data_IF_149715382198
#
_entry.id   IF_149715382198
#
_cell.length_a   1.000
_cell.length_b   1.000
_cell.length_c   1.000
_cell.angle_alpha   90.00
_cell.angle_beta   90.00
_cell.angle_gamma   90.00
#
_symmetry.space_group_name_H-M   'P 1'
#
loop_
_entity.id
_entity.type
_entity.pdbx_description
1 polymer ?
#
# COMPACT_ATOMS: atom_id res chain seq x y z
N UNK A 1 6.78 -17.36 8.33
CA UNK A 1 6.05 -15.70 8.62
C UNK A 1 5.68 -15.21 10.02
N UNK A 2 6.00 -14.65 9.82
CA UNK A 2 5.98 -13.56 11.45
C UNK A 2 5.52 -12.30 11.82
N UNK A 3 4.60 -12.08 12.80
CA UNK A 3 3.78 -10.47 12.60
C UNK A 3 3.92 -10.35 14.06
N UNK A 4 4.57 -9.03 13.60
CA UNK A 4 5.20 -8.49 14.19
C UNK A 4 4.59 -7.88 15.20
N UNK A 5 4.78 -6.97 16.63
CA UNK A 5 4.27 -7.29 17.30
C UNK A 5 3.47 -5.45 17.56
N UNK A 6 3.89 -4.77 16.22
CA UNK A 6 3.54 -3.36 16.44
C UNK A 6 2.44 -3.33 16.72
N UNK A 7 1.31 -4.01 16.54
CA UNK A 7 -0.10 -4.72 16.15
C UNK A 7 -0.51 -4.22 18.00
N UNK A 8 0.30 -4.00 18.61
CA UNK A 8 -0.24 -3.94 20.13
C UNK A 8 -0.83 -2.73 20.09
N UNK A 9 -0.50 -1.68 19.77
CA UNK A 9 -0.63 -0.66 19.23
C UNK A 9 -2.13 -0.56 19.09
N UNK A 10 -2.69 0.68 19.40
CA UNK A 10 -4.33 0.90 19.27
C UNK A 10 -4.52 1.42 18.02
N UNK A 11 -5.58 1.39 17.58
CA UNK A 11 -6.15 2.04 16.20
C UNK A 11 -4.78 2.95 15.59
N UNK A 12 -5.27 4.12 15.73
CA UNK A 12 -4.45 4.95 14.93
C UNK A 12 -2.81 4.95 15.12
N UNK A 13 -2.70 4.13 16.33
CA UNK A 13 -1.32 4.29 16.25
C UNK A 13 -0.81 3.17 16.00
N UNK A 14 -0.69 2.72 14.73
CA UNK A 14 -0.21 1.38 14.96
C UNK A 14 1.17 1.81 14.05
N UNK A 15 2.07 1.13 14.66
CA UNK A 15 3.49 1.51 14.00
C UNK A 15 4.12 2.19 12.98
N UNK A 16 3.25 1.41 11.60
CA UNK A 16 3.67 1.41 10.43
C UNK A 16 2.48 2.46 9.53
N UNK A 17 3.17 3.49 9.29
CA UNK A 17 1.87 4.50 8.68
C UNK A 17 2.75 4.73 7.41
N UNK A 18 1.94 4.50 6.45
CA UNK A 18 2.23 4.95 5.31
C UNK A 18 2.53 6.44 5.03
N UNK A 19 1.69 7.34 5.82
CA UNK A 19 1.34 8.42 5.99
C UNK A 19 3.00 9.37 6.19
N UNK A 20 3.44 8.63 7.48
CA UNK A 20 4.60 8.92 8.24
C UNK A 20 5.76 9.19 7.60
N UNK A 21 5.65 7.56 6.51
CA UNK A 21 7.04 7.56 6.30
C UNK A 21 7.16 8.30 5.10
N UNK A 22 6.17 8.71 4.27
CA UNK A 22 5.84 9.51 3.06
C UNK A 22 6.61 11.12 3.80
N UNK A 23 5.86 11.50 4.68
CA UNK A 23 6.21 12.65 5.03
C UNK A 23 7.99 12.83 5.67
N UNK A 24 8.51 11.79 6.23
CA UNK A 24 9.55 11.54 6.63
C UNK A 24 10.51 12.20 5.19
N UNK A 25 10.14 11.32 3.91
CA UNK A 25 10.72 11.20 2.90
C UNK A 25 10.80 12.55 2.14
N UNK A 26 9.62 13.72 2.88
CA UNK A 26 9.08 14.46 1.99
C UNK A 26 8.86 14.35 0.77
N UNK A 27 7.64 13.00 0.47
CA UNK A 27 6.92 13.05 -0.54
C UNK A 27 5.78 13.52 -0.27
N UNK A 28 5.72 14.10 0.73
CA UNK A 28 3.82 13.74 1.09
C UNK A 28 3.63 15.43 1.95
N UNK A 29 3.05 16.65 2.18
CA UNK A 29 2.44 16.81 2.99
C UNK A 29 0.87 17.07 2.79
N UNK A 30 0.51 17.77 4.39
CA UNK A 30 -0.75 17.73 5.06
C UNK A 30 -1.62 18.24 3.94
N UNK A 31 -1.22 19.41 3.22
CA UNK A 31 -1.87 20.00 2.37
C UNK A 31 -2.32 19.12 0.97
N UNK A 32 -1.21 18.18 0.59
CA UNK A 32 -1.54 17.33 -0.28
C UNK A 32 -2.20 16.22 -0.33
N UNK A 33 -2.12 15.71 0.85
CA UNK A 33 -2.78 14.35 1.33
C UNK A 33 -4.55 15.16 1.43
N UNK A 34 -4.90 16.70 1.84
CA UNK A 34 -6.04 16.73 1.91
C UNK A 34 -6.54 17.11 0.54
N UNK A 35 -5.60 17.37 -0.62
CA UNK A 35 -6.60 17.55 -1.35
C UNK A 35 -6.43 16.06 -2.38
N UNK A 36 -5.61 15.18 -2.09
CA UNK A 36 -5.99 13.58 -2.27
C UNK A 36 -7.51 13.24 -1.74
N UNK A 37 -7.64 13.79 -0.61
CA UNK A 37 -8.96 13.22 0.66
C UNK A 37 -10.16 13.77 -0.39
N UNK A 38 -9.75 14.40 -1.31
CA UNK A 38 -11.42 15.01 -1.94
C UNK A 38 -11.64 14.21 -3.32
N UNK A 39 -10.28 13.22 -3.57
CA UNK A 39 -10.43 12.80 -4.83
C UNK A 39 -11.16 11.12 -4.49
N UNK A 40 -11.52 10.76 -5.60
CA UNK A 40 -11.73 9.44 -5.92
C UNK A 40 -10.62 8.29 -5.79
N UNK A 41 -10.99 6.83 -5.62
CA UNK A 41 -9.55 6.16 -6.18
C UNK A 41 -9.17 6.42 -7.76
N UNK A 42 -10.26 5.74 -7.99
CA UNK A 42 -9.99 6.50 -9.29
C UNK A 42 -9.41 7.56 -10.10
N UNK A 43 -9.77 8.87 -9.41
CA UNK A 43 -9.44 9.78 -9.67
C UNK A 43 -8.07 9.52 -9.93
N UNK A 44 -7.43 9.50 -8.30
CA UNK A 44 -6.37 9.41 -7.95
C UNK A 44 -5.25 8.38 -9.14
N UNK A 45 -5.55 7.54 -9.57
CA UNK A 45 -4.90 6.65 -10.20
C UNK A 45 -4.86 7.12 -11.86
N UNK A 46 -6.13 8.18 -12.13
CA UNK A 46 -5.74 8.55 -13.77
C UNK A 46 -5.61 9.41 -13.71
N UNK A 47 -5.10 10.39 -12.01
CA UNK A 47 -4.59 11.17 -12.52
C UNK A 47 -3.22 11.15 -12.22
N UNK A 48 -2.86 10.08 -11.49
CA UNK A 48 -1.22 9.37 -11.64
C UNK A 48 -0.55 9.34 -12.86
N UNK A 49 -1.18 8.54 -13.75
CA UNK A 49 -1.27 8.23 -15.07
C UNK A 49 -0.96 9.43 -15.87
N UNK A 50 -1.98 10.20 -15.90
CA UNK A 50 -1.51 11.10 -16.75
C UNK A 50 -0.40 12.11 -16.87
N UNK A 51 0.16 11.98 -15.12
CA UNK A 51 1.34 12.74 -15.02
C UNK A 51 2.42 11.97 -14.61
N UNK A 52 2.42 10.68 -15.07
CA UNK A 52 3.46 9.98 -15.42
C UNK A 52 3.72 9.88 -17.51
N UNK A 53 2.32 9.78 -18.11
CA UNK A 53 2.21 9.82 -19.16
C UNK A 53 3.07 11.39 -19.73
N UNK A 54 2.97 12.68 -18.94
CA UNK A 54 3.46 13.65 -19.61
C UNK A 54 4.94 13.47 -19.33
N UNK A 55 5.51 12.90 -18.36
CA UNK A 55 6.76 12.65 -18.14
C UNK A 55 7.47 12.20 -19.54
N UNK A 56 6.90 11.35 -20.36
CA UNK A 56 7.13 10.48 -21.80
C UNK A 56 6.78 10.82 -22.76
N UNK A 57 6.03 11.91 -22.91
CA UNK A 57 5.52 12.26 -23.97
C UNK A 57 4.29 11.40 -24.55
N UNK A 58 3.33 11.45 -23.72
CA UNK A 58 2.42 10.36 -23.66
C UNK A 58 2.58 9.05 -24.31
N UNK A 59 3.64 8.70 -23.90
CA UNK A 59 3.78 7.32 -24.53
C UNK A 59 3.88 5.88 -23.08
N UNK A 60 2.47 5.85 -22.79
CA UNK A 60 2.42 4.53 -21.95
C UNK A 60 2.18 3.59 -23.10
N UNK A 61 1.68 3.17 -23.97
CA UNK A 61 2.13 2.01 -24.55
C UNK A 61 2.95 1.45 -24.54
N UNK A 62 3.05 0.00 -24.56
CA UNK A 62 4.39 -0.79 -24.37
C UNK A 62 4.85 -1.35 -22.73
N UNK A 63 4.06 -0.34 -21.79
CA UNK A 63 3.83 -0.45 -20.12
C UNK A 63 2.99 -1.56 -19.04
N UNK A 64 2.47 -2.44 -20.58
CA UNK A 64 1.77 -3.50 -19.87
C UNK A 64 0.77 -3.08 -18.90
N UNK A 65 -0.12 -1.66 -18.64
CA UNK A 65 -0.88 -1.21 -17.85
C UNK A 65 -2.36 -2.21 -17.61
N UNK A 66 -2.40 -2.76 -18.29
CA UNK A 66 -3.34 -3.50 -18.11
C UNK A 66 -3.48 -4.92 -17.63
N UNK A 67 -2.50 -5.31 -17.74
CA UNK A 67 -2.16 -6.49 -17.31
C UNK A 67 -1.63 -6.44 -16.11
N UNK A 68 -0.77 -5.38 -15.57
CA UNK A 68 0.28 -4.85 -14.57
C UNK A 68 -0.58 -4.25 -13.46
N UNK A 69 -1.00 -3.28 -13.57
CA UNK A 69 -1.84 -2.49 -12.75
C UNK A 69 -2.71 -3.19 -11.47
N UNK A 70 -3.56 -4.10 -11.95
CA UNK A 70 -3.94 -5.27 -10.95
C UNK A 70 -3.48 -5.24 -9.91
N UNK A 71 -1.77 -5.60 -10.39
CA UNK A 71 -1.06 -6.41 -9.24
C UNK A 71 -0.25 -5.63 -8.42
N UNK A 72 -0.53 -4.51 -8.60
CA UNK A 72 -0.05 -3.00 -8.20
C UNK A 72 -0.98 -2.70 -7.35
N UNK A 73 -1.73 -2.49 -7.41
CA UNK A 73 -2.90 -2.12 -6.47
C UNK A 73 -3.58 -3.29 -5.80
N UNK A 74 -3.58 -4.91 -5.77
CA UNK A 74 -3.47 -5.82 -4.79
C UNK A 74 -2.47 -5.78 -3.94
N UNK A 75 -1.12 -5.65 -4.32
CA UNK A 75 -0.21 -5.33 -3.51
C UNK A 75 0.11 -4.24 -2.63
N UNK A 76 -0.25 -3.02 -2.95
CA UNK A 76 -0.65 -2.13 -2.08
C UNK A 76 -1.92 -2.44 -1.23
N UNK A 77 -2.82 -2.70 -1.71
CA UNK A 77 -4.00 -2.98 -0.33
C UNK A 77 -3.21 -4.07 0.18
N UNK A 78 -2.53 -5.00 0.44
CA UNK A 78 -2.56 -6.13 1.51
C UNK A 78 -1.39 -5.17 2.00
N UNK A 79 -0.18 -4.76 1.61
CA UNK A 79 0.31 -4.06 2.41
C UNK A 79 -0.28 -3.38 3.24
N UNK A 80 -1.27 -2.29 2.64
CA UNK A 80 -2.08 -1.52 3.81
C UNK A 80 -2.78 -2.55 4.88
N UNK A 81 -3.25 -3.13 4.27
CA UNK A 81 -4.03 -4.33 4.86
C UNK A 81 -3.38 -4.83 6.50
N UNK A 82 -2.06 -5.46 6.26
CA UNK A 82 -1.40 -5.69 7.38
C UNK A 82 -0.88 -4.27 7.98
N UNK A 83 -0.53 -3.31 7.59
CA UNK A 83 -0.18 -2.39 8.59
C UNK A 83 -1.75 -1.55 9.24
N UNK A 84 -2.88 -1.49 8.81
CA UNK A 84 -4.06 -1.76 9.75
C UNK A 84 -4.74 -2.50 10.64
N UNK A 85 -4.13 -3.73 10.50
CA UNK A 85 -4.89 -4.88 11.18
C UNK A 85 -3.74 -5.21 12.52
N UNK A 86 -4.40 -5.94 13.24
CA UNK A 86 -3.72 -6.32 14.77
C UNK A 86 -3.22 -8.01 14.57
N UNK A 87 -3.54 -8.97 14.05
CA UNK A 87 -3.43 -9.96 14.15
C UNK A 87 -3.40 -10.00 12.49
N UNK A 88 -3.11 -11.84 11.99
CA UNK A 88 -3.34 -11.94 10.92
C UNK A 88 -4.78 -12.69 10.82
N UNK A 89 -5.23 -13.08 11.66
CA UNK A 89 -6.60 -13.60 11.43
C UNK A 89 -7.42 -12.24 10.91
N UNK A 90 -7.30 -11.27 11.31
CA UNK A 90 -7.87 -10.24 11.50
C UNK A 90 -7.72 -9.89 9.95
N UNK A 91 -6.47 -9.49 9.59
CA UNK A 91 -6.23 -8.95 8.08
C UNK A 91 -6.66 -10.30 7.58
N UNK A 92 -6.36 -11.28 7.21
CA UNK A 92 -7.04 -12.54 6.48
C UNK A 92 -9.24 -12.23 6.14
N UNK A 93 -9.29 -11.73 7.25
CA UNK A 93 -10.56 -11.20 7.40
C UNK A 93 -11.10 -10.65 7.15
N UNK A 94 -10.41 -9.13 7.14
CA UNK A 94 -9.88 -7.88 6.20
C UNK A 94 -10.25 -8.09 4.57
N UNK A 95 -9.55 -8.80 4.25
CA UNK A 95 -9.18 -9.49 2.58
C UNK A 95 -10.16 -10.26 2.42
N UNK A 96 -10.50 -11.22 2.79
CA UNK A 96 -11.48 -12.15 2.56
C UNK A 96 -10.47 -13.45 1.99
N UNK A 97 -9.06 -13.44 2.34
CA UNK A 97 -8.76 -14.10 1.83
C UNK A 97 -8.22 -15.59 2.39
N UNK A 98 -7.90 -16.94 2.13
CA UNK A 98 -8.14 -18.12 2.59
C UNK A 98 -6.25 -18.29 3.59
N UNK A 99 -6.05 -18.42 4.48
CA UNK A 99 -4.82 -18.95 4.78
C UNK A 99 -3.85 -19.36 3.84
N UNK A 100 -4.14 -20.16 2.90
CA UNK A 100 -3.05 -20.65 2.65
C UNK A 100 -2.36 -19.39 1.18
N UNK A 101 -3.52 -18.70 0.79
CA UNK A 101 -3.93 -17.67 -0.27
C UNK A 101 -2.72 -16.02 0.71
N UNK A 102 -2.98 -16.03 2.07
CA UNK A 102 -2.30 -14.75 2.83
C UNK A 102 -0.95 -15.25 2.62
N UNK A 103 -0.54 -16.56 3.16
CA UNK A 103 1.13 -16.87 3.39
C UNK A 103 1.23 -16.75 1.95
N UNK A 104 0.91 -17.13 1.12
CA UNK A 104 1.62 -16.89 -0.24
C UNK A 104 1.90 -15.25 -0.82
N UNK A 105 0.58 -14.83 -0.63
CA UNK A 105 1.12 -13.30 -0.83
C UNK A 105 2.45 -12.52 0.28
N UNK A 106 1.90 -12.74 1.25
CA UNK A 106 2.98 -12.65 2.09
C UNK A 106 4.46 -12.80 2.02
N UNK A 107 5.10 -13.85 1.49
CA UNK A 107 6.08 -14.36 0.78
C UNK A 107 6.17 -13.46 -0.38
N UNK A 108 5.57 -13.40 -1.12
CA UNK A 108 5.36 -12.96 -2.41
C UNK A 108 5.93 -11.10 -2.57
N UNK A 109 5.35 -10.62 -1.73
CA UNK A 109 4.91 -9.16 -1.74
C UNK A 109 6.78 -9.35 -0.47
N UNK A 110 7.20 -9.79 0.05
CA UNK A 110 8.34 -9.92 1.18
C UNK A 110 8.05 -8.99 2.14
N UNK A 111 6.79 -9.06 2.72
CA UNK A 111 6.34 -8.36 3.81
C UNK A 111 6.87 -8.34 5.13
N UNK A 112 7.67 -9.39 5.42
CA UNK A 112 8.83 -9.33 6.16
C UNK A 112 9.76 -8.08 6.01
N UNK A 113 10.03 -7.75 4.89
CA UNK A 113 11.31 -6.94 4.65
C UNK A 113 10.94 -5.39 4.58
N UNK A 114 9.32 -5.44 4.03
CA UNK A 114 8.77 -3.99 3.68
C UNK A 114 8.58 -3.26 4.80
N UNK A 115 8.00 -4.13 6.00
CA UNK A 115 8.14 -3.61 7.51
C UNK A 115 9.39 -3.24 8.53
N UNK A 116 10.48 -4.29 8.05
CA UNK A 116 11.57 -4.42 9.18
C UNK A 116 11.87 -2.97 8.71
N UNK A 117 11.57 -2.29 7.15
CA UNK A 117 12.80 -1.21 6.99
C UNK A 117 12.07 0.30 7.80
N UNK A 118 10.60 0.22 8.29
CA UNK A 118 10.06 1.15 9.53
C UNK A 118 10.43 1.16 10.69
N UNK A 119 10.88 0.00 11.00
CA UNK A 119 10.96 -0.29 12.37
C UNK A 119 12.03 0.43 13.49
N UNK A 120 12.67 1.68 12.46
CA UNK A 120 13.94 2.19 13.20
C UNK A 120 13.51 3.57 13.38
#
# INVERSE_FOLDING_TARGET
MKWTKKRKLQGKQSHYSLIRKLRRDKKTTEEFESMLSALSLEEIIGLKLELAARAIDNRLYGLALWTGMPYIVHEAVFKYAVSATRTKLECMNFLGLTNAHFYDLWNRYQIDNYFSEDEE
#
